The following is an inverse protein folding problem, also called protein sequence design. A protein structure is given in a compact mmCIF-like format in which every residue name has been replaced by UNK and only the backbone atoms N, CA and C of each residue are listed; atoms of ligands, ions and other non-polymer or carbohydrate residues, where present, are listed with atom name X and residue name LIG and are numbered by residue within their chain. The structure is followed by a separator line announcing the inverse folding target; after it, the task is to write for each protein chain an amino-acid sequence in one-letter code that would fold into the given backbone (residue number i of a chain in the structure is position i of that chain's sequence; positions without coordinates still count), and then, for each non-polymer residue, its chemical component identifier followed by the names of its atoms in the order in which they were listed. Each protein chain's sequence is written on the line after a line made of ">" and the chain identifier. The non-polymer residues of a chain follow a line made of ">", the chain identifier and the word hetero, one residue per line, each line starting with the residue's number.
data_IF_194889085158
#
_entry.id   IF_194889085158
#
_cell.length_a   1.000
_cell.length_b   1.000
_cell.length_c   1.000
_cell.angle_alpha   90.00
_cell.angle_beta   90.00
_cell.angle_gamma   90.00
#
_symmetry.space_group_name_H-M   'P 1'
#
loop_
_entity.id
_entity.type
_entity.pdbx_description
1 polymer ?
#
# COMPACT_ATOMS: atom_id res chain seq x y z
N UNK A 1 -5.88 -51.61 30.05
CA UNK A 1 -6.57 -50.39 30.66
C UNK A 1 -6.71 -49.04 30.43
N UNK A 2 -5.67 -48.75 29.49
CA UNK A 2 -5.60 -47.47 28.94
C UNK A 2 -6.25 -46.88 27.68
N UNK A 3 -6.75 -47.98 26.90
CA UNK A 3 -7.22 -47.65 25.37
C UNK A 3 -9.02 -46.89 25.93
N UNK A 4 -9.44 -47.66 27.05
CA UNK A 4 -11.11 -46.93 27.02
C UNK A 4 -10.63 -45.17 27.89
N UNK A 5 -10.03 -44.97 28.09
CA UNK A 5 -9.76 -43.61 28.67
C UNK A 5 -9.68 -42.36 27.66
N UNK A 6 -8.64 -42.80 26.51
CA UNK A 6 -8.40 -42.00 25.35
C UNK A 6 -9.38 -41.72 24.73
N UNK A 7 -10.84 -43.07 24.07
CA UNK A 7 -11.76 -42.30 23.50
C UNK A 7 -12.55 -41.68 24.13
N UNK A 8 -12.66 -42.20 25.45
CA UNK A 8 -13.80 -41.06 26.11
C UNK A 8 -13.30 -39.28 26.08
N UNK A 9 -11.28 -39.37 26.32
CA UNK A 9 -11.42 -37.84 25.98
C UNK A 9 -11.47 -36.99 24.73
N UNK A 10 -11.12 -38.12 23.50
CA UNK A 10 -11.53 -37.71 22.49
C UNK A 10 -12.72 -37.53 22.16
N UNK A 11 -14.19 -37.97 22.81
CA UNK A 11 -15.05 -37.60 22.72
C UNK A 11 -15.89 -36.34 22.73
N UNK A 12 -15.31 -36.27 24.01
CA UNK A 12 -15.62 -34.72 24.75
C UNK A 12 -15.20 -33.94 24.31
N UNK A 13 -13.69 -34.16 23.55
CA UNK A 13 -12.65 -32.68 23.30
C UNK A 13 -13.69 -32.50 21.84
N UNK A 14 -13.91 -33.88 21.06
CA UNK A 14 -15.18 -33.36 20.34
C UNK A 14 -16.41 -32.73 20.37
N UNK A 15 -16.79 -33.07 21.34
CA UNK A 15 -18.44 -32.55 21.72
C UNK A 15 -18.08 -31.07 22.73
N UNK A 16 -16.79 -30.87 23.18
CA UNK A 16 -16.74 -29.43 23.25
C UNK A 16 -16.56 -28.70 22.19
N UNK A 17 -15.53 -29.28 21.05
CA UNK A 17 -15.45 -28.54 19.91
C UNK A 17 -16.48 -27.97 18.73
N UNK A 18 -17.53 -29.46 19.19
CA UNK A 18 -18.53 -29.47 18.15
C UNK A 18 -19.75 -28.11 19.18
N UNK A 19 -20.06 -28.27 20.51
CA UNK A 19 -20.41 -27.03 21.06
C UNK A 19 -19.91 -25.39 20.90
N UNK A 20 -18.84 -25.22 21.18
CA UNK A 20 -17.74 -24.35 20.76
C UNK A 20 -18.26 -23.92 19.20
N UNK A 21 -18.38 -24.98 18.14
CA UNK A 21 -19.19 -23.79 16.74
C UNK A 21 -20.58 -23.82 16.49
N UNK A 22 -21.38 -24.43 17.46
CA UNK A 22 -22.71 -24.04 16.94
C UNK A 22 -23.00 -23.35 18.41
N UNK A 23 -22.10 -22.94 19.16
CA UNK A 23 -22.22 -21.27 20.12
C UNK A 23 -21.62 -20.37 19.16
N UNK A 24 -21.00 -20.39 18.11
CA UNK A 24 -20.24 -19.52 17.49
C UNK A 24 -21.53 -18.84 16.54
N UNK A 25 -21.52 -17.50 17.26
CA UNK A 25 -22.59 -16.44 16.18
C UNK A 25 -21.26 -15.74 15.41
N UNK A 26 -21.38 -15.95 14.25
CA UNK A 26 -20.40 -14.89 13.19
C UNK A 26 -20.19 -13.74 13.31
N UNK A 27 -19.67 -12.67 13.18
CA UNK A 27 -19.86 -11.21 13.33
C UNK A 27 -20.93 -11.03 11.65
N UNK A 28 -21.73 -10.96 11.70
CA UNK A 28 -22.49 -9.76 10.45
C UNK A 28 -21.36 -9.05 10.28
N UNK A 29 -21.21 -9.38 8.84
CA UNK A 29 -20.85 -8.23 7.88
C UNK A 29 -21.83 -7.54 7.05
N UNK A 30 -21.48 -6.68 6.95
CA UNK A 30 -22.95 -5.65 5.97
C UNK A 30 -22.18 -5.14 4.53
N UNK A 31 -22.35 -5.96 3.87
CA UNK A 31 -21.86 -6.17 2.29
C UNK A 31 -22.79 -5.15 1.22
N UNK A 32 -23.55 -4.65 1.70
CA UNK A 32 -24.46 -4.03 0.59
C UNK A 32 -24.19 -2.32 0.51
N UNK A 33 -23.95 -1.36 -0.25
CA UNK A 33 -24.13 -0.63 -0.45
C UNK A 33 -25.29 0.28 0.18
N UNK A 34 -25.63 1.13 0.68
CA UNK A 34 -27.16 2.05 1.26
C UNK A 34 -27.68 2.43 0.53
N UNK A 35 -29.56 1.90 0.81
CA UNK A 35 -30.44 2.26 0.14
C UNK A 35 -30.75 3.70 -1.06
N UNK A 36 -29.76 4.79 -0.31
CA UNK A 36 -29.46 5.66 -0.36
C UNK A 36 -28.20 6.38 -1.42
N UNK A 37 -27.57 4.86 -1.87
CA UNK A 37 -26.21 5.38 -2.78
C UNK A 37 -26.66 5.68 -3.88
N UNK A 38 -25.58 6.72 -4.27
CA UNK A 38 -25.56 7.73 -5.53
C UNK A 38 -25.14 6.72 -7.26
N UNK A 39 -26.01 6.63 -7.75
CA UNK A 39 -25.49 5.51 -9.02
C UNK A 39 -25.24 6.41 -10.16
N UNK A 40 -24.53 7.97 -10.16
CA UNK A 40 -24.66 8.90 -11.05
C UNK A 40 -23.67 8.49 -12.11
N UNK A 41 -23.11 7.32 -12.08
CA UNK A 41 -21.62 7.26 -13.02
C UNK A 41 -22.17 5.69 -13.68
N UNK A 42 -23.45 5.08 -13.37
CA UNK A 42 -24.12 3.90 -13.61
C UNK A 42 -23.78 2.84 -12.72
N UNK A 43 -25.16 2.02 -12.75
CA UNK A 43 -25.27 1.05 -11.55
C UNK A 43 -24.56 -0.32 -11.89
N UNK A 44 -23.76 -0.36 -12.90
CA UNK A 44 -22.45 -1.18 -13.30
C UNK A 44 -21.53 -1.05 -12.62
N UNK A 45 -20.66 0.66 -12.60
CA UNK A 45 -19.82 1.23 -11.99
C UNK A 45 -19.97 1.93 -10.38
N UNK A 46 -20.64 1.17 -9.53
CA UNK A 46 -20.75 1.74 -8.31
C UNK A 46 -19.80 2.98 -7.98
N UNK A 47 -18.41 2.40 -7.82
CA UNK A 47 -17.13 3.04 -7.44
C UNK A 47 -16.53 4.15 -8.39
N UNK A 48 -17.19 4.18 -9.37
CA UNK A 48 -16.79 5.38 -10.50
C UNK A 48 -16.84 6.83 -9.92
N UNK A 49 -16.26 7.22 -10.48
CA UNK A 49 -15.29 7.09 -11.24
C UNK A 49 -13.66 7.04 -11.35
N UNK A 50 -13.97 5.59 -10.06
CA UNK A 50 -12.29 5.46 -10.28
C UNK A 50 -13.00 3.92 -10.38
N UNK A 51 -11.55 3.70 -11.36
CA UNK A 51 -11.83 2.18 -11.94
C UNK A 51 -11.72 0.81 -10.90
N UNK A 52 -11.37 1.24 -9.19
CA UNK A 52 -11.50 0.22 -8.36
C UNK A 52 -12.77 -0.50 -8.58
N UNK A 53 -12.53 -1.66 -8.31
CA UNK A 53 -14.09 -2.96 -8.17
C UNK A 53 -13.42 -3.66 -7.08
N UNK A 54 -14.90 -3.98 -6.47
CA UNK A 54 -15.34 -5.57 -5.67
C UNK A 54 -15.56 -6.07 -6.63
N UNK A 55 -14.98 -7.47 -6.15
CA UNK A 55 -15.15 -8.76 -6.61
C UNK A 55 -17.05 -9.02 -6.88
N UNK A 56 -17.68 -8.42 -5.80
CA UNK A 56 -19.07 -8.29 -6.13
C UNK A 56 -20.03 -6.98 -6.91
N UNK A 57 -19.45 -6.45 -7.34
CA UNK A 57 -19.65 -4.81 -7.75
C UNK A 57 -20.57 -4.47 -6.64
N UNK A 58 -20.36 -4.78 -5.08
CA UNK A 58 -21.25 -4.07 -3.96
C UNK A 58 -20.23 -4.01 -3.01
N UNK A 59 -20.71 -3.03 -1.78
CA UNK A 59 -19.71 -2.74 -1.09
C UNK A 59 -19.61 -3.55 -0.04
N UNK A 60 -18.31 -3.74 0.52
CA UNK A 60 -17.41 -4.23 1.55
C UNK A 60 -18.73 -3.98 2.64
N UNK A 61 -18.15 -4.34 4.07
CA UNK A 61 -18.08 -3.68 5.55
C UNK A 61 -16.63 -3.24 5.71
N UNK A 62 -16.56 -1.90 6.30
CA UNK A 62 -15.17 -1.33 6.29
C UNK A 62 -14.37 -2.28 7.25
N UNK A 63 -14.47 -3.06 8.48
CA UNK A 63 -13.86 -4.03 9.63
C UNK A 63 -14.02 -5.24 8.92
N UNK A 64 -14.00 -5.36 7.29
CA UNK A 64 -13.66 -6.36 6.52
C UNK A 64 -12.21 -5.85 5.81
N UNK A 65 -11.77 -4.73 5.99
CA UNK A 65 -10.86 -4.38 5.13
C UNK A 65 -9.89 -3.44 6.08
N UNK A 66 -10.19 -3.27 7.45
CA UNK A 66 -9.21 -2.12 8.47
C UNK A 66 -8.26 -3.66 9.35
N UNK A 67 -8.33 -2.79 10.07
CA UNK A 67 -7.52 -3.54 11.65
C UNK A 67 -5.70 -4.13 11.00
N UNK A 68 -5.52 -3.18 10.41
CA UNK A 68 -3.68 -3.49 10.28
C UNK A 68 -3.05 -4.24 11.40
N UNK A 69 -3.53 -3.18 12.03
CA UNK A 69 -2.68 -3.42 14.20
C UNK A 69 -2.46 -4.89 14.54
N UNK A 70 -3.80 -6.09 14.13
CA UNK A 70 -3.71 -6.89 14.75
C UNK A 70 -2.96 -7.81 13.82
N UNK A 71 -2.61 -7.64 12.87
CA UNK A 71 -1.33 -8.28 11.89
C UNK A 71 0.19 -8.23 12.79
N UNK A 72 0.15 -7.01 13.38
CA UNK A 72 1.19 -6.97 14.23
C UNK A 72 0.94 -7.58 15.70
N UNK A 73 -0.24 -8.05 15.98
CA UNK A 73 -0.48 -8.68 17.05
C UNK A 73 0.45 -10.14 17.50
N UNK A 74 1.07 -10.66 18.47
CA UNK A 74 1.60 -11.73 18.86
C UNK A 74 2.60 -12.47 18.53
N UNK A 75 3.63 -11.54 18.13
CA UNK A 75 4.72 -11.97 17.45
C UNK A 75 4.72 -12.41 16.19
N UNK A 76 3.85 -12.00 15.00
CA UNK A 76 3.54 -11.79 13.77
C UNK A 76 4.60 -10.95 13.02
N UNK A 77 3.39 -9.78 12.26
CA UNK A 77 4.60 -8.74 11.87
C UNK A 77 4.59 -7.72 12.58
N UNK A 78 5.59 -7.78 13.59
CA UNK A 78 5.81 -6.34 13.88
C UNK A 78 6.92 -5.80 13.48
N UNK A 79 7.77 -6.14 13.01
CA UNK A 79 8.33 -5.22 12.44
C UNK A 79 7.42 -4.60 10.85
N UNK A 80 6.82 -5.18 9.89
CA UNK A 80 6.19 -4.86 8.71
C UNK A 80 5.05 -3.62 9.37
N UNK A 81 4.33 -3.93 10.35
CA UNK A 81 3.47 -2.83 10.92
C UNK A 81 3.90 -1.65 11.55
N UNK A 82 5.28 -1.87 12.41
CA UNK A 82 5.54 -0.61 12.78
C UNK A 82 6.68 0.37 11.42
N UNK A 83 6.91 -0.34 10.50
CA UNK A 83 7.28 -0.05 9.15
C UNK A 83 5.72 0.63 8.37
N UNK A 84 5.38 0.18 8.72
CA UNK A 84 3.64 0.43 7.92
C UNK A 84 3.00 1.77 8.15
N UNK A 85 2.91 2.26 9.94
CA UNK A 85 2.24 2.50 10.88
C UNK A 85 2.72 4.15 10.74
N UNK A 86 3.92 4.53 9.66
CA UNK A 86 4.70 5.70 9.59
C UNK A 86 4.51 5.88 7.92
N UNK A 87 4.17 5.41 7.41
CA UNK A 87 4.03 5.30 5.67
C UNK A 87 3.00 6.58 5.11
N UNK A 88 3.23 6.72 4.02
CA UNK A 88 2.45 7.57 3.74
C UNK A 88 0.96 6.92 3.08
N UNK A 89 1.29 5.71 2.60
CA UNK A 89 0.53 4.40 2.72
C UNK A 89 -1.07 4.29 3.60
N UNK A 90 -0.13 4.69 4.97
CA UNK A 90 -1.48 4.48 6.05
C UNK A 90 -2.09 6.18 6.26
N UNK A 91 -1.31 7.19 5.85
CA UNK A 91 -1.97 8.31 6.02
C UNK A 91 -2.44 8.80 4.98
N UNK A 92 -2.65 7.74 4.21
CA UNK A 92 -2.82 8.20 2.18
C UNK A 92 -4.44 9.66 2.45
N UNK A 93 -5.15 8.82 3.07
CA UNK A 93 -6.68 9.22 3.43
C UNK A 93 -7.04 10.80 4.47
N UNK A 94 -5.52 10.72 5.33
CA UNK A 94 -5.45 11.71 6.14
C UNK A 94 -4.60 12.82 6.24
N UNK A 95 -3.75 12.82 5.06
CA UNK A 95 -3.29 13.71 4.79
C UNK A 95 -3.87 15.33 4.40
N UNK A 96 -3.35 15.66 5.18
CA UNK A 96 -3.93 17.42 5.30
C UNK A 96 -4.27 17.69 3.84
N UNK A 97 -2.52 18.08 3.05
CA UNK A 97 -2.65 18.23 2.19
C UNK A 97 -3.96 17.52 0.79
N UNK A 98 -3.75 16.59 0.83
CA UNK A 98 -4.86 15.49 -0.06
C UNK A 98 -6.36 16.03 0.70
N UNK A 99 -6.47 16.22 1.63
CA UNK A 99 -8.16 16.58 1.99
C UNK A 99 -8.34 17.78 1.67
N UNK A 100 -7.75 18.75 1.16
CA UNK A 100 -7.80 20.25 1.05
C UNK A 100 -8.36 20.21 -0.36
N UNK A 101 -7.30 19.49 -1.60
CA UNK A 101 -7.54 19.13 -2.94
C UNK A 101 -9.33 18.28 -3.38
N UNK A 102 -8.70 17.25 -2.04
CA UNK A 102 -10.55 16.32 -2.17
C UNK A 102 -11.58 16.95 -2.04
N UNK A 103 -11.71 18.29 -1.07
CA UNK A 103 -12.82 19.14 -0.57
C UNK A 103 -12.53 20.09 -1.84
N UNK A 104 -11.77 20.40 -2.37
CA UNK A 104 -12.13 21.37 -3.67
C UNK A 104 -12.95 20.62 -4.66
N UNK A 105 -12.56 19.41 -4.75
CA UNK A 105 -13.19 18.62 -5.79
C UNK A 105 -14.22 18.45 -5.99
N UNK A 106 -14.84 18.12 -4.72
CA UNK A 106 -16.39 17.61 -3.61
C UNK A 106 -17.38 19.01 -3.97
N UNK A 107 -16.62 20.04 -3.98
CA UNK A 107 -17.02 21.12 -4.00
C UNK A 107 -17.46 21.67 -5.43
N UNK A 108 -16.99 21.90 -5.94
CA UNK A 108 -16.76 22.02 -6.96
C UNK A 108 -17.50 21.03 -8.39
N UNK A 109 -17.50 19.84 -8.37
CA UNK A 109 -17.99 18.73 -8.79
C UNK A 109 -18.60 17.74 -8.24
N UNK A 110 -19.09 17.95 -6.98
CA UNK A 110 -19.99 17.12 -6.43
C UNK A 110 -19.26 15.92 -5.73
N UNK A 111 -19.94 15.66 -4.53
CA UNK A 111 -19.16 14.89 -3.53
C UNK A 111 -18.67 13.41 -4.67
N UNK A 112 -20.12 12.59 -5.03
CA UNK A 112 -19.57 11.48 -5.92
C UNK A 112 -18.29 11.62 -7.01
N UNK A 113 -17.85 12.65 -6.98
CA UNK A 113 -16.51 12.69 -7.60
C UNK A 113 -15.16 12.07 -7.37
N UNK A 114 -15.09 12.70 -5.43
CA UNK A 114 -14.21 12.64 -4.99
C UNK A 114 -13.88 10.72 -4.53
N UNK A 115 -14.63 9.74 -5.14
CA UNK A 115 -14.65 8.32 -5.64
C UNK A 115 -13.35 8.61 -6.68
N UNK A 116 -12.72 9.24 -7.07
CA UNK A 116 -11.88 9.02 -8.00
C UNK A 116 -10.57 9.45 -7.56
N UNK A 117 -10.36 9.67 -6.38
CA UNK A 117 -9.54 9.81 -5.67
C UNK A 117 -9.47 8.43 -4.54
N UNK A 118 -10.75 8.29 -3.59
CA UNK A 118 -10.70 7.08 -2.70
C UNK A 118 -10.43 6.10 -3.06
N UNK A 119 -10.47 5.76 -4.50
CA UNK A 119 -9.47 4.48 -4.89
C UNK A 119 -8.03 4.28 -4.50
N UNK A 120 -7.12 4.77 -4.77
CA UNK A 120 -6.28 5.34 -4.53
C UNK A 120 -5.74 5.31 -3.12
N UNK A 121 -6.29 6.29 -2.46
CA UNK A 121 -6.34 7.25 -1.42
C UNK A 121 -6.87 6.47 0.53
N UNK A 122 -7.85 6.03 0.04
CA UNK A 122 -9.13 5.60 0.70
C UNK A 122 -9.62 4.24 0.24
N UNK A 123 -9.35 3.22 -0.01
CA UNK A 123 -10.15 2.31 -0.44
C UNK A 123 -11.06 1.86 0.37
N UNK A 124 -10.72 1.91 1.38
CA UNK A 124 -12.04 1.17 2.72
C UNK A 124 -13.06 1.86 2.58
N UNK A 125 -12.94 3.26 2.80
CA UNK A 125 -14.75 4.28 2.52
C UNK A 125 -14.85 3.66 1.40
N UNK A 126 -14.51 3.68 0.03
CA UNK A 126 -15.12 3.50 -1.26
C UNK A 126 -15.84 2.35 -1.26
N UNK A 127 -15.28 1.09 -0.88
CA UNK A 127 -15.79 -0.21 -0.64
C UNK A 127 -16.63 0.16 0.08
N UNK A 128 -16.64 0.58 1.21
CA UNK A 128 -17.87 0.70 2.06
C UNK A 128 -19.16 1.53 1.71
N UNK A 129 -18.91 1.90 0.33
CA UNK A 129 -20.30 2.85 0.32
C UNK A 129 -20.54 4.35 0.91
N UNK A 130 -19.50 4.65 1.93
CA UNK A 130 -19.25 5.95 2.33
C UNK A 130 -18.49 6.99 2.13
N UNK A 131 -18.28 7.08 0.78
CA UNK A 131 -17.54 7.96 0.02
C UNK A 131 -18.93 8.60 -0.10
N UNK A 132 -20.09 9.43 -0.17
CA UNK A 132 -21.60 9.74 -0.50
C UNK A 132 -21.93 10.44 -0.14
N UNK A 133 -22.61 11.55 -0.51
CA UNK A 133 -23.38 13.01 0.21
C UNK A 133 -23.72 13.16 1.25
N UNK A 134 -23.47 14.52 1.70
CA UNK A 134 -24.22 15.04 3.08
C UNK A 134 -23.59 14.80 4.22
N UNK A 135 -22.42 14.28 4.39
CA UNK A 135 -21.94 14.46 5.99
C UNK A 135 -20.38 15.54 5.57
N UNK A 136 -20.43 15.91 6.94
CA UNK A 136 -18.88 17.03 6.86
C UNK A 136 -17.99 15.97 6.80
N UNK A 137 -17.79 14.84 7.29
CA UNK A 137 -16.49 13.75 7.16
C UNK A 137 -16.94 12.75 6.30
N UNK A 138 -16.15 12.98 4.80
CA UNK A 138 -16.49 12.21 3.75
C UNK A 138 -15.85 10.89 3.36
N UNK A 139 -15.46 10.77 4.88
CA UNK A 139 -14.38 9.20 4.81
C UNK A 139 -15.42 8.09 5.89
N UNK A 140 -15.18 6.98 6.20
CA UNK A 140 -15.37 6.27 7.52
C UNK A 140 -14.44 5.97 8.19
N UNK A 141 -15.06 6.30 10.00
CA UNK A 141 -13.94 6.19 10.75
C UNK A 141 -12.40 4.94 10.31
N UNK A 142 -12.20 3.73 9.76
CA UNK A 142 -11.57 2.76 9.26
C UNK A 142 -10.28 3.26 8.39
N UNK A 143 -11.16 3.77 7.35
CA UNK A 143 -10.61 4.20 6.06
C UNK A 143 -10.02 5.79 6.14
N UNK A 144 -9.94 6.47 7.19
CA UNK A 144 -9.52 7.35 7.68
C UNK A 144 -8.46 7.00 8.38
N UNK A 145 -8.21 6.40 9.41
CA UNK A 145 -7.21 5.83 10.52
C UNK A 145 -6.22 5.10 9.39
N UNK A 146 -6.66 3.93 8.44
CA UNK A 146 -5.68 3.21 7.67
C UNK A 146 -5.45 3.73 6.67
N UNK A 147 -5.96 4.58 5.42
CA UNK A 147 -5.68 4.67 4.23
C UNK A 147 -5.46 3.57 3.55
N UNK A 148 -4.65 3.12 3.02
CA UNK A 148 -4.26 2.19 2.37
C UNK A 148 -3.35 1.27 3.22
N UNK A 149 -4.34 0.00 3.75
CA UNK A 149 -4.28 -0.50 4.72
C UNK A 149 -3.69 -1.91 4.59
N UNK A 150 -3.44 -2.75 5.46
CA UNK A 150 -2.64 -4.12 5.07
C UNK A 150 -3.34 -5.22 4.45
N UNK A 151 -5.03 -5.00 4.94
CA UNK A 151 -6.39 -6.19 4.36
C UNK A 151 -6.16 -5.19 2.80
N UNK A 152 -6.24 -3.89 2.43
CA UNK A 152 -6.89 -3.31 1.08
C UNK A 152 -5.59 -4.19 0.18
N UNK A 153 -4.51 -3.81 0.63
CA UNK A 153 -3.33 -4.21 -0.16
C UNK A 153 -3.39 -5.49 -1.01
N UNK A 154 -3.37 -6.39 0.55
CA UNK A 154 -3.20 -7.38 0.12
C UNK A 154 -4.48 -8.64 0.26
N UNK A 155 -5.48 -7.82 -0.66
CA UNK A 155 -6.68 -8.35 -1.03
C UNK A 155 -7.26 -8.11 -2.23
N UNK A 156 -6.40 -7.04 -3.00
CA UNK A 156 -6.16 -6.79 -4.44
C UNK A 156 -5.76 -8.86 -5.01
N UNK A 157 -6.50 -8.83 -5.91
CA UNK A 157 -7.04 -10.25 -6.54
C UNK A 157 -6.34 -10.08 -8.27
N UNK A 158 -6.39 -8.85 -8.59
CA UNK A 158 -6.70 -8.46 -10.50
C UNK A 158 -5.70 -6.47 -10.41
N UNK A 159 -5.22 -6.32 -11.15
CA UNK A 159 -4.83 -4.92 -11.71
C UNK A 159 -4.69 -5.29 -13.33
N UNK A 160 -4.82 -4.04 -13.40
CA UNK A 160 -4.22 -3.12 -14.72
C UNK A 160 -3.52 -1.90 -14.79
N UNK A 161 -2.36 -1.89 -16.25
CA UNK A 161 -1.84 -0.53 -15.94
C UNK A 161 -2.21 0.60 -16.66
N UNK A 162 -3.94 0.55 -17.12
CA UNK A 162 -4.72 1.69 -17.23
C UNK A 162 -4.12 3.02 -16.28
N UNK A 163 -4.43 2.44 -14.73
CA UNK A 163 -4.40 3.60 -13.93
C UNK A 163 -5.91 3.96 -13.02
N UNK A 164 -5.69 5.05 -12.48
CA UNK A 164 -6.85 5.37 -11.58
C UNK A 164 -7.22 4.02 -10.68
N UNK A 165 -7.03 3.64 -10.20
CA UNK A 165 -7.07 2.24 -9.40
C UNK A 165 -7.88 1.15 -9.98
N UNK A 166 -7.02 0.96 -11.48
CA UNK A 166 -7.82 -0.14 -11.55
C UNK A 166 -7.35 -1.27 -11.46
N UNK A 167 -7.84 -2.04 -10.29
CA UNK A 167 -8.10 -3.13 -9.72
C UNK A 167 -9.21 -3.86 -9.35
N UNK A 168 -9.18 -4.96 -8.74
CA UNK A 168 -10.10 -6.10 -8.60
C UNK A 168 -9.84 -6.11 -7.33
N UNK A 169 -10.73 -5.86 -5.85
CA UNK A 169 -10.53 -6.22 -4.34
C UNK A 169 -11.58 -7.26 -4.21
N UNK A 170 -11.15 -8.46 -3.45
CA UNK A 170 -12.01 -9.49 -2.70
C UNK A 170 -11.78 -9.25 -1.55
N UNK A 171 -13.02 -9.59 -1.13
CA UNK A 171 -13.29 -9.66 0.77
C UNK A 171 -12.50 -11.12 1.00
N UNK A 172 -11.42 -10.93 1.87
CA UNK A 172 -10.65 -12.00 2.56
C UNK A 172 -11.85 -13.04 3.65
N UNK A 173 -11.26 -13.98 3.12
CA UNK A 173 -12.43 -15.39 4.15
C UNK A 173 -11.80 -15.24 5.17
N UNK A 174 -11.88 -14.86 6.36
CA UNK A 174 -12.07 -14.98 7.67
C UNK A 174 -11.87 -16.41 8.90
N UNK A 175 -10.98 -16.40 9.60
CA UNK A 175 -10.95 -17.27 10.73
C UNK A 175 -11.61 -17.16 11.56
N UNK A 176 -12.09 -17.63 12.78
CA UNK A 176 -13.32 -17.85 13.69
C UNK A 176 -12.46 -16.38 14.61
N UNK A 177 -13.54 -15.91 14.89
CA UNK A 177 -13.16 -14.61 16.20
C UNK A 177 -11.59 -13.52 15.28
N UNK A 178 -11.54 -13.53 14.03
CA UNK A 178 -10.65 -12.72 13.64
C UNK A 178 -10.55 -11.48 13.83
N UNK A 179 -11.75 -11.16 13.60
CA UNK A 179 -12.44 -9.70 14.14
C UNK A 179 -12.18 -9.15 15.39
N UNK A 180 -11.86 -10.08 16.56
CA UNK A 180 -11.96 -9.35 17.29
C UNK A 180 -10.66 -9.41 18.27
N UNK A 181 -9.99 -8.40 18.84
CA UNK A 181 -8.83 -7.85 18.91
C UNK A 181 -8.32 -7.86 20.19
N UNK A 182 -9.08 -8.24 21.40
CA UNK A 182 -8.89 -9.02 22.40
C UNK A 182 -9.55 -10.13 22.86
N UNK A 183 -8.87 -10.31 24.25
CA UNK A 183 -9.57 -11.31 24.63
C UNK A 183 -9.53 -12.92 24.56
N UNK A 184 -10.78 -13.66 24.92
CA UNK A 184 -10.66 -15.13 24.29
C UNK A 184 -10.68 -15.25 22.89
N UNK A 185 -11.28 -14.29 22.33
CA UNK A 185 -11.55 -14.35 20.87
C UNK A 185 -10.22 -14.02 19.67
N UNK A 186 -9.40 -13.38 20.65
CA UNK A 186 -8.20 -13.25 19.93
C UNK A 186 -7.12 -14.26 19.94
N UNK A 187 -6.91 -14.85 21.10
CA UNK A 187 -6.60 -15.65 21.31
C UNK A 187 -7.06 -16.87 20.25
N UNK A 188 -8.23 -17.59 20.34
CA UNK A 188 -8.12 -18.74 19.53
C UNK A 188 -8.12 -18.40 17.69
N UNK A 189 -8.26 -16.68 17.43
CA UNK A 189 -7.65 -16.40 16.35
C UNK A 189 -6.15 -16.65 15.79
N UNK A 190 -5.35 -16.04 16.78
CA UNK A 190 -3.76 -16.36 16.75
C UNK A 190 -3.48 -17.90 16.93
N UNK A 191 -4.03 -18.54 17.38
CA UNK A 191 -3.92 -20.01 17.57
C UNK A 191 -4.23 -21.00 16.29
N UNK A 192 -5.43 -20.30 15.66
CA UNK A 192 -5.86 -20.76 14.66
C UNK A 192 -5.19 -20.40 13.61
N UNK A 193 -5.03 -19.47 13.10
CA UNK A 193 -3.83 -18.80 12.13
C UNK A 193 -2.66 -19.07 12.34
N UNK A 194 -1.91 -19.78 13.57
CA UNK A 194 -0.53 -20.52 13.46
C UNK A 194 -0.97 -22.07 13.03
N UNK A 195 -1.74 -22.59 13.39
CA UNK A 195 -2.37 -24.17 13.43
C UNK A 195 -2.87 -24.44 11.62
N UNK A 196 -3.10 -23.65 10.87
CA UNK A 196 -3.37 -23.26 10.22
C UNK A 196 -3.10 -22.26 8.57
N UNK A 197 -1.72 -22.53 8.87
CA UNK A 197 -0.82 -21.10 8.43
C UNK A 197 -1.41 -20.88 6.96
N UNK A 198 -1.55 -21.94 6.41
CA UNK A 198 -1.50 -22.40 4.90
C UNK A 198 -2.49 -21.69 3.69
N UNK A 199 -4.16 -21.27 4.91
CA UNK A 199 -5.19 -20.43 4.27
C UNK A 199 -4.51 -18.94 4.52
N UNK A 200 -4.13 -18.65 5.60
CA UNK A 200 -3.38 -17.33 5.93
C UNK A 200 -2.67 -16.89 4.58
N UNK A 201 -1.58 -17.76 4.33
CA UNK A 201 -0.51 -17.40 2.85
C UNK A 201 -0.96 -17.36 2.10
N UNK A 202 -2.02 -18.33 1.29
CA UNK A 202 -2.88 -18.11 -0.03
C UNK A 202 -3.47 -16.75 0.50
N UNK A 203 -4.47 -16.25 1.56
CA UNK A 203 -5.29 -15.51 0.91
C UNK A 203 -4.33 -13.74 0.99
N UNK A 204 -3.32 -14.04 1.67
CA UNK A 204 -2.32 -12.63 1.53
C UNK A 204 -1.38 -12.47 1.09
N UNK A 205 -0.62 -13.90 0.46
CA UNK A 205 0.83 -13.74 -0.25
C UNK A 205 0.53 -14.39 -1.51
N UNK A 206 0.15 -13.15 -2.13
CA UNK A 206 -0.20 -13.57 -4.06
C UNK A 206 0.95 -13.37 -4.71
N UNK A 207 1.12 -13.56 -6.10
CA UNK A 207 1.93 -13.52 -6.85
C UNK A 207 1.78 -12.06 -7.28
N UNK A 208 0.50 -11.57 -7.40
CA UNK A 208 0.32 -10.29 -8.15
C UNK A 208 1.18 -9.62 -7.38
N UNK A 209 1.63 -9.43 -6.47
CA UNK A 209 2.44 -8.34 -5.61
C UNK A 209 3.71 -8.25 -5.72
N UNK A 210 3.92 -9.29 -6.37
CA UNK A 210 5.48 -9.36 -7.17
C UNK A 210 5.88 -8.84 -8.60
N UNK A 211 4.85 -7.96 -9.02
CA UNK A 211 4.64 -7.70 -10.23
C UNK A 211 4.65 -5.44 -10.11
N UNK A 212 5.55 -4.93 -10.88
CA UNK A 212 5.41 -3.78 -11.17
C UNK A 212 4.09 -3.51 -11.57
N UNK A 213 2.98 -4.27 -12.47
CA UNK A 213 1.82 -3.91 -12.26
C UNK A 213 0.67 -3.79 -11.62
N UNK A 214 1.77 -4.34 -10.19
CA UNK A 214 0.47 -3.95 -9.00
C UNK A 214 0.29 -2.83 -8.50
N UNK A 215 1.83 -2.35 -8.37
CA UNK A 215 1.66 -0.74 -7.91
C UNK A 215 1.20 0.24 -9.31
N UNK A 216 1.25 -0.44 -9.98
CA UNK A 216 0.59 0.86 -11.45
C UNK A 216 -0.63 1.52 -10.90
N UNK A 217 -1.51 0.38 -10.97
CA UNK A 217 -2.68 0.33 -10.31
C UNK A 217 -3.17 2.21 -9.37
N UNK A 218 -1.98 1.95 -8.87
CA UNK A 218 -2.53 3.99 -8.26
C UNK A 218 -1.68 4.50 -8.27
N UNK A 219 -0.38 4.23 -8.73
CA UNK A 219 0.96 4.54 -9.41
C UNK A 219 0.81 5.13 -10.95
N UNK A 220 -0.17 4.89 -11.23
CA UNK A 220 -0.41 5.76 -12.69
C UNK A 220 -2.10 6.26 -12.74
N UNK A 221 -1.76 7.81 -13.20
CA UNK A 221 -2.95 8.25 -13.21
C UNK A 221 -3.20 8.94 -14.46
N UNK A 222 -4.35 9.06 -14.95
CA UNK A 222 -4.84 9.80 -16.09
C UNK A 222 -6.58 10.61 -15.54
N UNK A 223 -6.88 11.92 -16.43
CA UNK A 223 -7.93 11.96 -16.11
C UNK A 223 -9.01 12.61 -17.41
N UNK A 224 -10.06 12.35 -17.27
CA UNK A 224 -10.60 12.18 -18.82
C UNK A 224 -12.27 13.47 -18.77
N UNK A 225 -12.61 13.50 -19.53
CA UNK A 225 -13.77 14.31 -19.48
C UNK A 225 -15.08 14.07 -18.62
N UNK A 226 -15.08 12.79 -18.01
CA UNK A 226 -16.17 12.69 -16.59
C UNK A 226 -15.71 13.08 -15.77
N UNK A 227 -14.88 13.76 -15.80
CA UNK A 227 -14.13 14.26 -14.79
C UNK A 227 -13.55 15.88 -14.77
N UNK A 228 -13.07 16.12 -15.82
CA UNK A 228 -12.50 17.52 -15.76
C UNK A 228 -13.50 18.44 -16.89
N UNK A 229 -14.33 17.45 -17.56
CA UNK A 229 -14.95 18.33 -18.78
C UNK A 229 -14.44 18.70 -19.95
N UNK A 230 -12.92 17.97 -20.09
CA UNK A 230 -12.04 18.86 -21.42
C UNK A 230 -11.78 17.16 -22.08
N UNK A 231 -11.31 16.59 -21.57
CA UNK A 231 -10.90 15.41 -22.40
C UNK A 231 -9.61 15.01 -21.71
N UNK A 232 -9.38 13.34 -21.78
CA UNK A 232 -8.18 12.91 -21.74
C UNK A 232 -6.40 13.66 -21.50
N UNK A 233 -6.64 13.54 -20.23
CA UNK A 233 -4.92 14.40 -19.91
C UNK A 233 -4.02 13.19 -19.13
N UNK A 234 -2.99 12.81 -19.29
CA UNK A 234 -2.03 11.92 -18.35
C UNK A 234 -1.56 12.79 -17.19
N UNK A 235 -1.67 12.61 -16.36
CA UNK A 235 -1.48 13.09 -14.98
C UNK A 235 -0.31 12.46 -14.67
N UNK A 236 -0.23 11.43 -13.15
CA UNK A 236 0.81 10.70 -12.68
C UNK A 236 1.39 9.74 -13.59
N UNK A 237 2.46 9.26 -14.01
CA UNK A 237 2.76 8.02 -14.81
C UNK A 237 4.22 7.76 -14.35
N UNK A 238 4.17 6.86 -13.16
CA UNK A 238 5.37 6.56 -12.73
C UNK A 238 6.02 5.19 -13.63
N UNK A 239 4.81 4.08 -13.82
CA UNK A 239 4.97 2.69 -13.90
C UNK A 239 5.77 3.07 -15.85
N UNK A 240 4.95 3.85 -16.88
CA UNK A 240 5.18 4.07 -18.00
C UNK A 240 6.93 5.12 -17.92
N UNK A 241 7.07 5.47 -17.82
CA UNK A 241 8.70 6.18 -17.40
C UNK A 241 9.44 5.10 -16.29
N UNK A 242 9.48 4.24 -15.60
CA UNK A 242 9.97 3.29 -15.77
C UNK A 242 9.85 2.06 -16.77
N UNK A 243 9.13 1.59 -17.18
CA UNK A 243 9.03 0.64 -18.31
C UNK A 243 9.87 1.26 -19.53
N UNK A 244 10.25 2.30 -19.55
CA UNK A 244 10.81 3.16 -21.23
C UNK A 244 12.25 3.85 -20.23
N UNK A 245 12.71 3.72 -18.62
CA UNK A 245 13.58 4.02 -18.26
C UNK A 245 14.86 2.73 -18.72
N UNK A 246 16.34 2.84 -18.74
CA UNK A 246 16.82 1.74 -18.47
C UNK A 246 17.39 0.53 -17.41
N UNK A 247 16.15 0.71 -16.23
CA UNK A 247 15.94 -0.06 -15.44
C UNK A 247 15.08 -1.18 -15.24
N UNK A 248 14.61 -1.02 -17.13
CA UNK A 248 13.46 -1.95 -17.00
C UNK A 248 14.28 -2.53 -18.18
N UNK A 249 14.80 -4.18 -18.48
CA UNK A 249 14.94 -5.25 -19.63
C UNK A 249 14.16 -6.01 -19.63
N UNK A 250 12.77 -6.07 -20.58
CA UNK A 250 12.12 -7.44 -20.50
C UNK A 250 13.05 -8.58 -20.46
N UNK A 251 12.36 -9.43 -20.03
CA UNK A 251 12.72 -10.82 -19.84
C UNK A 251 14.37 -10.69 -19.28
N UNK A 252 14.73 -10.08 -18.52
CA UNK A 252 15.95 -9.79 -18.00
C UNK A 252 15.85 -9.49 -16.55
N UNK A 253 15.90 -10.39 -15.75
CA UNK A 253 15.42 -9.88 -14.23
C UNK A 253 16.92 -9.68 -13.31
N UNK A 254 18.22 -10.18 -14.26
CA UNK A 254 19.33 -9.68 -13.24
C UNK A 254 19.62 -8.49 -14.10
N UNK A 255 19.27 -7.80 -14.58
CA UNK A 255 19.49 -6.67 -15.02
C UNK A 255 18.50 -5.52 -14.55
N UNK A 256 17.31 -6.05 -14.24
CA UNK A 256 15.68 -5.41 -14.21
C UNK A 256 16.17 -5.15 -12.71
N UNK A 257 15.42 -3.18 -12.23
CA UNK A 257 14.81 -3.04 -10.69
C UNK A 257 13.94 -2.93 -11.19
N UNK A 258 12.81 -3.17 -10.34
CA UNK A 258 10.85 -2.74 -10.19
C UNK A 258 11.08 -2.11 -9.16
N UNK A 259 9.50 -1.99 -9.01
CA UNK A 259 9.08 -0.40 -7.85
C UNK A 259 9.36 -1.03 -6.31
N UNK A 260 9.65 -2.52 -6.52
CA UNK A 260 9.60 -2.80 -5.00
C UNK A 260 11.10 -3.23 -4.01
N UNK A 261 12.01 -3.29 -5.38
CA UNK A 261 13.44 -3.68 -4.52
C UNK A 261 14.32 -1.99 -4.74
N UNK A 262 13.35 -1.17 -4.96
CA UNK A 262 13.65 0.12 -4.03
C UNK A 262 12.98 1.16 -3.20
N UNK A 263 11.63 0.53 -2.97
CA UNK A 263 10.48 1.29 -2.59
C UNK A 263 10.21 0.20 -0.94
N UNK A 264 10.85 -1.12 -1.46
CA UNK A 264 10.59 -2.23 -0.40
C UNK A 264 11.76 -3.41 -0.24
N UNK A 265 12.63 -2.59 0.26
CA UNK A 265 14.26 -3.22 0.05
C UNK A 265 14.41 -4.30 1.04
N UNK A 266 15.27 -5.58 1.20
CA UNK A 266 14.82 -6.68 1.88
C UNK A 266 15.74 -6.03 3.33
N UNK A 267 14.99 -6.11 4.59
CA UNK A 267 15.39 -5.67 5.62
C UNK A 267 16.03 -7.13 6.39
N UNK A 268 17.15 -7.83 6.54
CA UNK A 268 18.13 -8.34 7.59
C UNK A 268 18.67 -7.99 8.53
N UNK A 269 18.75 -8.94 10.02
CA UNK A 269 17.84 -9.93 9.87
C UNK A 269 16.46 -9.59 10.18
N UNK A 270 15.66 -10.53 10.19
CA UNK A 270 14.27 -10.32 10.39
C UNK A 270 13.72 -11.82 10.87
N UNK A 271 12.90 -11.36 11.96
CA UNK A 271 11.74 -12.79 13.07
C UNK A 271 10.52 -13.00 12.50
N UNK A 272 9.89 -12.02 11.13
CA UNK A 272 8.82 -11.96 10.39
C UNK A 272 8.18 -13.59 10.10
N UNK A 273 7.31 -13.87 10.04
CA UNK A 273 7.08 -15.21 9.57
C UNK A 273 6.68 -15.42 8.08
N UNK A 274 6.49 -14.05 7.46
CA UNK A 274 6.72 -13.82 5.61
C UNK A 274 8.57 -13.52 5.75
N UNK A 275 9.25 -14.14 6.44
CA UNK A 275 11.01 -14.23 6.37
C UNK A 275 11.10 -14.96 5.18
N UNK A 276 11.68 -15.01 4.18
CA UNK A 276 12.04 -15.61 2.66
C UNK A 276 10.91 -15.93 1.60
N UNK A 277 11.44 -15.82 0.63
CA UNK A 277 10.05 -16.23 -0.35
C UNK A 277 10.53 -17.34 -1.53
N UNK A 278 10.38 -17.93 -2.11
CA UNK A 278 10.37 -19.18 -3.10
C UNK A 278 10.21 -18.43 -4.36
N UNK A 279 9.31 -17.26 -4.51
CA UNK A 279 8.43 -17.12 -5.88
C UNK A 279 8.96 -15.50 -5.96
N UNK A 280 10.09 -14.82 -5.18
CA UNK A 280 10.82 -13.67 -5.75
C UNK A 280 12.25 -14.00 -6.14
N UNK A 281 12.39 -13.30 -7.64
CA UNK A 281 13.81 -14.06 -8.41
C UNK A 281 14.77 -13.74 -7.30
N UNK A 282 14.81 -12.89 -6.90
CA UNK A 282 16.59 -12.44 -6.14
C UNK A 282 16.21 -13.08 -4.44
N UNK A 283 15.41 -13.84 -4.16
CA UNK A 283 15.45 -14.10 -2.86
C UNK A 283 15.40 -15.94 -2.72
N UNK A 284 15.70 -16.44 -1.31
CA UNK A 284 15.55 -17.76 -0.69
C UNK A 284 14.71 -18.38 0.22
N UNK A 285 13.71 -19.13 0.21
CA UNK A 285 13.06 -19.11 0.96
C UNK A 285 13.58 -19.26 2.36
N UNK A 286 14.49 -19.01 2.69
CA UNK A 286 15.12 -19.41 4.02
C UNK A 286 16.14 -18.28 3.98
N UNK A 287 16.17 -16.48 3.31
CA UNK A 287 17.13 -15.90 3.40
C UNK A 287 16.75 -15.26 5.16
N UNK A 288 15.78 -15.48 5.29
CA UNK A 288 15.73 -14.63 6.97
C UNK A 288 15.16 -13.28 6.82
N UNK A 289 15.25 -12.33 5.28
CA UNK A 289 14.37 -11.26 5.59
C UNK A 289 12.88 -10.91 5.29
N UNK A 290 12.78 -9.69 5.70
CA UNK A 290 11.28 -8.99 4.99
C UNK A 290 11.43 -7.90 4.21
N UNK A 291 10.10 -7.93 3.62
CA UNK A 291 10.62 -6.38 2.38
C UNK A 291 10.07 -5.40 3.38
N UNK A 292 10.71 -4.61 3.39
CA UNK A 292 9.83 -3.41 4.18
C UNK A 292 8.68 -3.01 3.64
N UNK A 293 8.06 -2.30 4.50
CA UNK A 293 6.91 -1.33 4.09
C UNK A 293 6.65 0.05 4.49
N UNK A 294 8.08 0.59 4.81
CA UNK A 294 8.27 1.93 5.10
C UNK A 294 8.11 2.87 3.62
N UNK A 295 8.01 2.65 2.83
CA UNK A 295 7.92 2.99 1.34
C UNK A 295 8.75 4.49 1.50
N UNK A 296 10.28 4.30 1.60
CA UNK A 296 10.84 5.64 1.47
C UNK A 296 10.50 6.40 0.12
N UNK A 297 10.38 7.42 -0.17
CA UNK A 297 10.41 8.15 -1.14
C UNK A 297 10.73 9.87 -0.87
N UNK A 298 9.48 10.95 -0.49
CA UNK A 298 10.24 12.20 -0.89
C UNK A 298 9.02 13.11 0.51
N UNK A 299 8.25 11.70 0.65
CA UNK A 299 7.46 12.53 1.95
C UNK A 299 8.09 12.64 3.26
N UNK A 300 8.63 13.76 3.66
CA UNK A 300 8.70 14.17 5.17
C UNK A 300 7.58 15.35 5.94
N UNK A 301 6.66 15.53 5.12
CA UNK A 301 5.42 16.55 5.63
C UNK A 301 4.35 15.60 6.63
N UNK A 302 3.77 14.44 6.50
CA UNK A 302 2.90 13.83 6.63
C UNK A 302 3.43 13.24 8.19
N UNK A 303 4.60 12.40 8.63
CA UNK A 303 5.14 12.42 9.40
C UNK A 303 5.75 13.31 10.72
N UNK A 304 5.49 14.77 10.11
CA UNK A 304 6.14 15.56 10.88
C UNK A 304 4.82 17.02 11.57
N UNK A 305 3.86 16.73 10.61
CA UNK A 305 2.59 18.03 10.79
C UNK A 305 2.21 16.90 11.64
N UNK A 306 1.54 15.35 11.54
CA UNK A 306 0.93 15.21 12.55
C UNK A 306 1.39 14.03 13.73
N UNK A 307 3.13 14.93 13.80
CA UNK A 307 3.83 14.48 14.84
C UNK A 307 3.41 12.73 15.46
N UNK A 308 4.12 12.10 14.74
CA UNK A 308 3.80 10.01 14.30
C UNK A 308 4.92 9.84 15.27
N UNK A 309 4.54 8.98 15.91
CA UNK A 309 5.53 7.99 16.60
C UNK A 309 6.33 7.50 15.71
N UNK A 310 7.90 7.41 15.60
CA UNK A 310 8.91 6.97 15.17
C UNK A 310 8.92 8.35 13.52
N UNK A 311 7.94 9.36 13.44
CA UNK A 311 8.30 10.48 12.52
C UNK A 311 9.33 11.21 12.03
N UNK A 312 10.07 11.34 13.07
CA UNK A 312 11.93 11.23 13.30
C UNK A 312 12.88 10.77 12.66
N UNK A 313 12.93 9.62 12.94
CA UNK A 313 12.86 8.34 12.67
C UNK A 313 13.21 7.94 10.48
N UNK A 314 11.64 8.50 10.23
CA UNK A 314 11.02 8.15 9.10
C UNK A 314 11.77 9.41 8.19
N UNK A 315 11.70 10.45 8.59
CA UNK A 315 12.33 11.90 8.10
C UNK A 315 13.82 11.38 7.99
N UNK A 316 14.77 11.12 8.83
CA UNK A 316 15.97 11.15 8.95
C UNK A 316 16.54 9.44 7.88
N UNK A 317 15.93 8.76 7.54
CA UNK A 317 15.68 7.73 6.70
C UNK A 317 15.49 8.15 5.14
N UNK A 318 14.15 8.71 4.90
CA UNK A 318 14.28 9.62 3.81
C UNK A 318 15.19 10.44 3.50
N UNK A 319 15.61 11.42 4.08
CA UNK A 319 17.21 12.08 4.13
C UNK A 319 18.30 10.90 3.20
N UNK A 320 18.45 9.97 4.24
CA UNK A 320 19.68 8.86 4.10
C UNK A 320 19.25 8.28 2.19
N UNK A 321 17.94 8.02 1.80
CA UNK A 321 17.39 7.83 1.12
C UNK A 321 17.53 8.62 -0.06
N UNK A 322 17.49 9.91 -0.28
CA UNK A 322 17.77 10.75 -1.48
C UNK A 322 19.09 11.00 -1.34
N UNK A 323 19.56 10.98 -0.35
CA UNK A 323 21.23 10.99 -0.57
C UNK A 323 21.98 9.45 -1.01
N UNK A 324 20.94 9.04 -1.11
CA UNK A 324 21.58 7.13 -1.99
C UNK A 324 22.51 6.75 -0.36
N UNK A 325 22.46 6.90 0.69
CA UNK A 325 23.60 6.54 1.73
C UNK A 325 22.47 5.22 2.38
N UNK A 326 21.10 4.83 2.24
CA UNK A 326 20.71 3.72 2.68
C UNK A 326 21.52 2.64 1.39
N UNK A 327 22.19 1.49 1.65
CA UNK A 327 22.69 0.55 1.68
C UNK A 327 21.72 -0.98 0.85
N UNK A 328 21.41 -0.98 -0.38
CA UNK A 328 20.30 -2.05 -1.21
C UNK A 328 21.19 -3.12 -1.73
N UNK A 329 21.23 -4.07 -0.58
CA UNK A 329 22.35 -5.11 -1.56
C UNK A 329 21.98 -5.84 -2.63
N UNK A 330 21.00 -6.28 -2.43
CA UNK A 330 20.24 -6.96 -3.93
C UNK A 330 20.41 -6.03 -5.13
N UNK A 331 20.46 -5.09 -5.32
CA UNK A 331 20.44 -4.25 -6.52
C UNK A 331 21.65 -3.49 -6.35
N UNK A 332 22.54 -3.59 -5.43
CA UNK A 332 23.94 -2.71 -5.19
C UNK A 332 24.86 -2.75 -6.68
N UNK A 333 24.62 -4.44 -7.29
CA UNK A 333 25.95 -4.27 -8.55
C UNK A 333 24.41 -3.61 -10.18
N UNK A 334 23.23 -3.00 -10.13
CA UNK A 334 22.61 -2.77 -11.19
C UNK A 334 22.53 -0.86 -10.90
N UNK A 335 22.78 -1.03 -9.56
CA UNK A 335 22.86 0.54 -10.02
C UNK A 335 24.35 1.68 -9.28
N UNK A 336 24.80 2.98 -9.58
CA UNK A 336 25.70 3.42 -9.00
C UNK A 336 26.07 4.17 -7.46
N UNK A 337 26.92 4.27 -6.97
CA UNK A 337 27.01 4.88 -5.91
C UNK A 337 26.78 6.23 -5.99
N UNK A 338 26.46 7.04 -4.71
CA UNK A 338 26.42 8.18 -4.70
C UNK A 338 24.76 8.55 -4.55
N UNK A 339 24.45 10.26 -4.30
CA UNK A 339 22.92 10.36 -4.40
C UNK A 339 22.26 10.63 -5.51
N UNK A 340 20.81 10.04 -5.33
CA UNK A 340 19.70 9.93 -6.40
C UNK A 340 19.79 10.52 -7.29
N UNK A 341 19.94 11.80 -6.97
CA UNK A 341 20.10 12.75 -8.20
C UNK A 341 20.85 13.80 -7.71
N UNK A 342 22.59 13.47 -8.18
CA UNK A 342 23.63 14.09 -8.32
C UNK A 342 23.47 15.17 -8.77
N UNK A 343 23.81 16.55 -8.16
CA UNK A 343 24.61 18.04 -8.46
C UNK A 343 25.93 18.18 -8.64
N UNK A 344 26.87 18.08 -9.93
CA UNK A 344 27.65 18.42 -10.52
C UNK A 344 28.00 20.34 -10.43
N UNK A 345 28.84 20.52 -10.04
CA UNK A 345 29.27 22.06 -10.31
C UNK A 345 30.90 22.00 -11.11
N UNK A 346 30.38 21.80 -12.71
CA UNK A 346 31.87 22.01 -13.17
C UNK A 346 31.96 23.46 -13.60
N UNK A 347 33.51 23.92 -13.03
CA UNK A 347 34.18 25.43 -12.65
C UNK A 347 35.40 25.23 -13.21
N UNK A 348 35.88 26.60 -13.53
CA UNK A 348 37.60 26.95 -13.73
C UNK A 348 38.01 26.38 -12.83
N UNK A 349 39.20 26.06 -12.95
CA UNK A 349 40.53 25.62 -11.65
C UNK A 349 40.68 26.37 -10.42
N UNK A 350 41.16 27.79 -11.11
CA UNK A 350 41.23 28.79 -10.45
C UNK A 350 40.30 29.85 -11.54
N UNK A 351 40.09 31.47 -10.29
CA UNK A 351 39.79 32.77 -11.18
C UNK A 351 40.60 33.65 -10.21
N UNK A 352 40.68 35.24 -10.78
CA UNK A 352 40.73 35.99 -10.21
C UNK A 352 39.90 36.86 -9.63
N UNK A 353 39.89 37.71 -9.00
CA UNK A 353 39.15 38.95 -8.16
C UNK A 353 38.79 40.18 -9.23
N UNK A 354 37.30 40.06 -9.70
CA UNK A 354 36.57 40.31 -10.51
C UNK A 354 36.84 39.78 -11.98
N UNK A 355 37.15 38.78 -12.22
CA UNK A 355 37.07 37.48 -13.08
C UNK A 355 35.69 37.20 -13.50
N UNK A 356 35.21 36.88 -14.27
CA UNK A 356 33.51 36.62 -14.81
C UNK A 356 33.76 34.85 -14.88
N UNK A 357 33.04 34.34 -14.16
CA UNK A 357 33.25 32.62 -14.61
C UNK A 357 32.24 31.96 -15.40
N UNK A 358 32.34 31.39 -15.88
CA UNK A 358 31.12 30.56 -16.41
C UNK A 358 30.64 29.00 -15.43
N UNK A 359 30.08 29.24 -14.67
CA UNK A 359 29.51 27.81 -13.72
C UNK A 359 28.46 26.97 -14.71
N UNK A 360 28.80 25.08 -14.77
CA UNK A 360 28.01 24.48 -15.31
C UNK A 360 27.40 24.11 -14.17
N UNK A 361 25.94 23.65 -13.99
CA UNK A 361 25.74 22.62 -13.22
C UNK A 361 25.48 21.83 -13.73
N UNK A 362 25.59 20.26 -13.55
CA UNK A 362 24.89 18.84 -13.99
C UNK A 362 24.50 18.31 -12.72
N UNK A 363 22.85 18.06 -13.52
CA UNK A 363 22.04 17.66 -12.77
C UNK A 363 21.88 16.39 -13.57
N UNK A 364 22.26 14.95 -12.56
CA UNK A 364 21.63 13.42 -13.56
C UNK A 364 20.67 12.95 -12.09
N UNK A 365 20.15 12.04 -13.28
CA UNK A 365 19.06 11.06 -12.63
C UNK A 365 19.99 9.83 -12.55
N UNK A 366 20.82 9.25 -11.44
CA UNK A 366 21.33 7.98 -11.31
C UNK A 366 20.74 6.89 -10.43
N UNK A 367 19.63 7.46 -9.79
CA UNK A 367 18.55 6.23 -9.01
C UNK A 367 17.72 6.45 -9.03
N UNK A 368 16.39 7.34 -9.59
CA UNK A 368 15.50 7.07 -9.68
C UNK A 368 14.89 6.47 -10.72
N UNK A 369 14.00 5.45 -10.84
CA UNK A 369 13.85 4.22 -11.67
C UNK A 369 12.71 5.45 -12.73
N UNK A 370 12.13 6.14 -12.39
CA UNK A 370 11.32 7.31 -13.16
C UNK A 370 11.54 8.70 -13.28
N UNK A 371 10.73 9.49 -13.65
CA UNK A 371 11.18 10.67 -14.11
C UNK A 371 11.02 11.61 -12.66
N UNK A 372 12.33 12.56 -12.26
CA UNK A 372 12.37 13.21 -10.98
C UNK A 372 12.14 14.63 -11.35
N UNK A 373 11.26 15.80 -10.25
CA UNK A 373 10.41 14.84 -9.21
C UNK A 373 9.53 14.14 -10.18
N UNK A 374 8.95 13.39 -9.10
CA UNK A 374 7.69 12.69 -10.18
C UNK A 374 6.61 12.88 -9.00
N UNK A 375 5.03 12.54 -9.01
CA UNK A 375 3.88 12.66 -8.93
C UNK A 375 2.94 13.74 -9.07
N UNK A 376 2.21 14.54 -8.44
CA UNK A 376 1.31 15.74 -8.98
C UNK A 376 2.66 16.53 -9.66
N UNK A 377 2.71 16.61 -11.06
CA UNK A 377 3.51 17.51 -11.51
C UNK A 377 3.30 19.03 -11.40
N UNK A 378 2.20 19.00 -11.56
CA UNK A 378 1.26 20.52 -11.18
C UNK A 378 1.79 20.93 -10.05
N UNK A 379 1.82 20.31 -8.63
CA UNK A 379 1.80 20.69 -7.54
C UNK A 379 3.42 20.49 -7.09
N UNK A 380 4.46 19.96 -7.86
CA UNK A 380 5.77 19.12 -7.01
C UNK A 380 6.83 19.72 -7.66
N UNK A 381 7.35 20.33 -7.37
CA UNK A 381 8.58 21.16 -7.91
C UNK A 381 10.58 20.73 -7.24
N UNK A 382 11.41 21.12 -8.34
CA UNK A 382 12.45 20.95 -7.72
C UNK A 382 13.39 22.46 -8.41
N UNK A 383 13.94 22.62 -7.51
CA UNK A 383 14.43 24.02 -7.92
C UNK A 383 15.92 23.94 -7.34
#
# INVERSE_FOLDING_TARGET
>A
MFAVGSGAWLALGLALVGAGVVAYEPVGLVNHLPDDYSFVYGEDRPFAPSLARTATNDAYDPRSLAGSESCGTAGCHEEIVAEWSVSAHRYSAMDPAFREVQKAMGTQNGPESTRYCAGCHDPISLFAGTKNLFVDELTEPHGLDEGVSCITCHSIDETDVQGNANYVLHQPERYLFELQEDGRGRFVRDFLIRAYPRKHTETFSKRLFKSPEFCAACHKQFVDEEINAVGWVQLQNQYDNWRKSRWNHPGDPTRTIECRECHMPLVSPSSEPASGDALDYNRSPDDGKHRSHRFLGANQFIPLVQDLPGGREHVELVEQWLRGEIPIPEIAAKWKSGPAVPIELVLPERAAPGEKVDIRVLITNNKTGHDFPTGPLDIIQAW
#
